data_IF_949457731719
#
_entry.id   IF_949457731719
#
_cell.length_a   1.000
_cell.length_b   1.000
_cell.length_c   1.000
_cell.angle_alpha   90.00
_cell.angle_beta   90.00
_cell.angle_gamma   90.00
#
_symmetry.space_group_name_H-M   'P 1'
#
loop_
_entity.id
_entity.type
_entity.pdbx_description
1 polymer ?
#
# COMPACT_ATOMS: atom_id res chain seq x y z
N UNK A 1 3.85 3.64 -16.10
CA UNK A 1 2.25 2.75 -16.06
C UNK A 1 2.33 2.56 -13.98
N UNK A 2 1.76 2.04 -13.49
CA UNK A 2 1.83 1.65 -11.94
C UNK A 2 1.28 0.11 -12.01
N UNK A 3 1.82 -1.01 -13.16
CA UNK A 3 1.55 -1.99 -13.08
C UNK A 3 2.08 -3.00 -11.79
N UNK A 4 1.43 -4.48 -12.04
CA UNK A 4 2.17 -5.81 -10.90
C UNK A 4 3.70 -5.17 -11.54
N UNK A 5 3.87 -5.62 -13.09
CA UNK A 5 5.48 -5.79 -13.24
C UNK A 5 6.17 -4.36 -13.09
N UNK A 6 5.99 -2.71 -13.00
CA UNK A 6 6.62 -2.05 -12.19
C UNK A 6 6.99 -2.23 -11.05
N UNK A 7 6.02 -2.35 -10.02
CA UNK A 7 6.85 -2.88 -9.14
C UNK A 7 7.55 -3.82 -8.82
N UNK A 8 7.43 -4.94 -9.50
CA UNK A 8 8.47 -6.42 -9.40
C UNK A 8 10.18 -5.44 -10.20
N UNK A 9 9.92 -4.67 -10.99
CA UNK A 9 10.90 -3.94 -11.20
C UNK A 9 11.83 -3.17 -10.70
N UNK A 10 10.67 -2.43 -9.64
CA UNK A 10 11.74 -1.42 -8.42
C UNK A 10 11.74 -2.23 -7.59
N UNK A 11 11.72 -3.24 -7.29
CA UNK A 11 12.07 -4.82 -6.29
C UNK A 11 13.22 -5.00 -6.59
N UNK A 12 13.55 -5.08 -7.56
CA UNK A 12 14.71 -6.00 -8.76
C UNK A 12 15.82 -4.97 -8.38
N UNK A 13 15.66 -3.87 -8.76
CA UNK A 13 16.39 -2.52 -8.57
C UNK A 13 16.81 -2.23 -7.97
N UNK A 14 15.79 -2.39 -6.57
CA UNK A 14 16.68 -1.60 -5.13
C UNK A 14 17.34 -2.59 -4.10
N UNK A 15 16.53 -4.10 -4.67
CA UNK A 15 17.30 -5.59 -4.07
C UNK A 15 19.47 -5.31 -4.35
N UNK A 16 19.43 -4.23 -3.96
CA UNK A 16 21.25 -4.19 -3.74
C UNK A 16 22.25 -4.36 -2.48
N UNK A 17 23.33 -4.58 -2.72
CA UNK A 17 23.56 -4.56 -1.14
C UNK A 17 23.48 -3.37 -0.36
N UNK A 18 23.11 -3.32 1.37
CA UNK A 18 23.21 -2.43 2.05
C UNK A 18 21.42 -2.21 2.18
N UNK A 19 20.63 -2.89 1.60
CA UNK A 19 19.22 -2.63 1.56
C UNK A 19 18.67 -3.85 2.65
N UNK A 20 18.35 -3.81 4.02
CA UNK A 20 18.09 -4.58 4.92
C UNK A 20 16.74 -5.15 4.89
N UNK A 21 15.83 -4.72 4.17
CA UNK A 21 14.77 -5.10 3.74
C UNK A 21 13.53 -3.86 2.88
N UNK A 22 12.83 -4.48 2.09
CA UNK A 22 11.91 -4.13 0.97
C UNK A 22 10.52 -4.02 1.26
N UNK A 23 10.27 -2.92 1.57
CA UNK A 23 8.37 -2.30 2.55
C UNK A 23 7.95 -1.96 0.81
N UNK A 24 7.02 -3.08 0.27
CA UNK A 24 6.42 -2.68 -1.00
C UNK A 24 5.13 -2.10 0.11
N UNK A 25 4.72 -0.49 -0.56
CA UNK A 25 3.80 -0.22 -0.71
C UNK A 25 2.65 -0.26 -1.46
N UNK A 26 1.90 -1.37 -1.97
CA UNK A 26 0.62 -1.56 -2.19
C UNK A 26 -0.28 -1.11 -2.13
N UNK A 27 -0.65 -0.10 -1.20
CA UNK A 27 -2.06 0.58 -0.68
C UNK A 27 -2.18 2.11 -1.68
N UNK A 28 -1.54 2.29 -2.07
CA UNK A 28 -2.00 3.48 -2.61
C UNK A 28 -3.17 3.14 -4.31
N UNK A 29 -3.98 4.13 -4.28
CA UNK A 29 -5.30 3.66 -5.04
C UNK A 29 -4.62 3.94 -6.82
N UNK A 30 -3.97 2.85 -7.41
CA UNK A 30 -3.42 3.16 -8.33
C UNK A 30 -4.13 4.15 -9.14
N UNK A 31 -3.55 5.14 -9.98
CA UNK A 31 -4.00 5.94 -10.50
C UNK A 31 -4.46 4.94 -12.57
N UNK A 32 -5.56 4.66 -12.69
CA UNK A 32 -6.13 3.75 -14.07
C UNK A 32 -7.15 4.22 -14.15
N UNK A 33 -7.74 5.21 -15.10
CA UNK A 33 -8.97 5.47 -15.55
C UNK A 33 -9.80 3.88 -15.99
N UNK A 34 -10.65 3.63 -15.42
CA UNK A 34 -11.39 2.10 -15.09
C UNK A 34 -11.30 2.18 -13.54
N UNK A 35 -11.08 2.43 -12.47
CA UNK A 35 -11.66 2.28 -11.33
C UNK A 35 -11.60 0.59 -10.53
N UNK A 36 -10.01 0.58 -10.62
CA UNK A 36 -9.59 -0.87 -10.08
C UNK A 36 -8.44 -0.63 -8.94
N UNK A 37 -8.84 -0.51 -7.24
CA UNK A 37 -7.85 -0.24 -6.39
C UNK A 37 -6.56 -1.32 -6.40
N UNK A 38 -5.53 -1.31 -6.81
CA UNK A 38 -4.95 -2.98 -6.44
C UNK A 38 -4.82 -3.80 -5.17
N UNK A 39 -5.15 -2.49 -4.46
CA UNK A 39 -4.60 -2.32 -2.54
C UNK A 39 -5.53 -2.99 -1.86
N UNK A 40 -6.83 -3.26 -2.34
CA UNK A 40 -7.89 -3.59 -1.30
C UNK A 40 -8.62 -5.13 -1.56
N UNK A 41 -7.63 -6.14 -2.27
CA UNK A 41 -8.45 -7.23 -2.58
C UNK A 41 -7.36 -8.39 -2.62
N UNK A 42 -7.65 -9.13 -2.03
CA UNK A 42 -6.72 -10.64 -1.93
C UNK A 42 -6.04 -11.06 -3.15
N UNK A 43 -6.95 -10.99 -4.37
CA UNK A 43 -6.30 -11.52 -5.25
C UNK A 43 -5.23 -11.06 -6.04
N UNK A 44 -5.36 -9.06 -5.83
CA UNK A 44 -4.10 -8.70 -6.54
C UNK A 44 -3.47 -8.20 -5.29
N UNK A 45 -3.52 -8.47 -4.12
CA UNK A 45 -2.34 -8.35 -2.91
C UNK A 45 -1.55 -9.65 -3.50
N UNK A 46 -2.05 -10.82 -2.96
CA UNK A 46 -1.18 -11.95 -3.84
C UNK A 46 -0.52 -11.88 -5.13
N UNK A 47 -0.97 -11.83 -6.15
CA UNK A 47 -0.49 -11.84 -7.17
C UNK A 47 0.62 -10.49 -7.38
N UNK A 48 0.68 -9.12 -6.56
CA UNK A 48 1.90 -8.28 -6.70
C UNK A 48 2.56 -8.61 -5.67
N UNK A 49 2.49 -9.42 -4.57
CA UNK A 49 3.54 -9.35 -3.17
C UNK A 49 4.08 -10.81 -4.48
N UNK A 50 3.51 -11.87 -4.88
CA UNK A 50 4.29 -12.98 -5.11
C UNK A 50 5.18 -12.44 -6.76
N UNK A 51 5.02 -12.22 -7.72
CA UNK A 51 5.88 -11.44 -8.12
C UNK A 51 6.97 -10.54 -7.83
N UNK A 52 6.42 -9.86 -6.64
CA UNK A 52 7.67 -8.90 -6.26
C UNK A 52 8.61 -9.92 -5.12
N UNK A 53 8.21 -10.87 -4.55
CA UNK A 53 8.68 -12.04 -4.12
C UNK A 53 10.16 -12.66 -5.05
N UNK A 54 9.17 -13.05 -6.40
CA UNK A 54 10.21 -13.43 -6.78
C UNK A 54 11.31 -12.36 -7.51
N UNK A 55 11.70 -11.50 -7.30
CA UNK A 55 12.54 -10.46 -7.55
C UNK A 55 13.82 -10.52 -6.48
N UNK A 56 13.30 -10.87 -5.31
CA UNK A 56 14.64 -10.55 -4.65
C UNK A 56 14.61 -11.99 -3.33
N UNK A 57 15.44 -11.99 -2.34
CA UNK A 57 15.69 -12.80 -1.68
C UNK A 57 15.57 -12.40 0.10
N UNK A 58 15.92 -10.72 -0.31
CA UNK A 58 15.76 -9.99 1.35
C UNK A 58 14.43 -10.13 1.83
N UNK A 59 14.30 -9.53 3.59
CA UNK A 59 13.14 -9.57 3.76
C UNK A 59 12.19 -8.72 3.14
N UNK A 60 10.78 -9.22 2.59
CA UNK A 60 9.74 -8.39 1.75
C UNK A 60 8.60 -8.26 2.84
N UNK A 61 7.99 -6.66 3.21
CA UNK A 61 7.27 -6.55 3.44
C UNK A 61 6.21 -6.26 2.94
N UNK A 62 5.30 -6.25 3.12
CA UNK A 62 3.77 -5.69 2.50
C UNK A 62 2.86 -4.43 3.70
N UNK A 63 3.15 -3.75 3.26
CA UNK A 63 2.21 -2.65 3.53
C UNK A 63 0.60 -2.07 2.94
N UNK A 64 -0.01 -2.50 4.20
CA UNK A 64 -1.77 -2.67 3.83
C UNK A 64 -2.41 -1.47 4.61
N UNK A 65 -3.24 -0.68 3.49
CA UNK A 65 -3.99 0.39 3.20
C UNK A 65 -5.16 -0.04 4.53
N UNK A 66 -5.35 0.77 5.33
CA UNK A 66 -6.37 0.59 6.54
C UNK A 66 -8.16 0.48 6.00
N UNK A 67 -8.15 1.29 4.21
CA UNK A 67 -9.62 0.93 3.49
C UNK A 67 -9.79 -0.02 3.46
N UNK A 68 -8.92 -1.17 3.50
CA UNK A 68 -9.63 -2.33 2.64
C UNK A 68 -10.45 -2.97 3.50
N UNK A 69 -11.29 -3.62 3.06
CA UNK A 69 -12.76 -4.00 3.62
C UNK A 69 -12.75 -5.12 4.49
N UNK A 70 -11.86 -6.24 4.00
CA UNK A 70 -11.56 -6.98 4.56
C UNK A 70 -9.99 -7.60 5.14
N UNK A 71 -9.29 -6.80 5.85
CA UNK A 71 -8.04 -6.24 5.89
C UNK A 71 -7.47 -7.72 6.23
N UNK A 72 -7.76 -8.29 7.47
CA UNK A 72 -7.54 -9.46 7.39
C UNK A 72 -7.64 -10.94 6.26
N UNK A 73 -8.36 -10.80 5.24
CA UNK A 73 -8.19 -11.66 4.08
C UNK A 73 -6.69 -11.38 3.40
N UNK A 74 -7.53 -10.32 3.00
CA UNK A 74 -5.27 -9.41 2.28
C UNK A 74 -4.12 -9.70 3.14
N UNK A 75 -4.00 -9.63 4.55
CA UNK A 75 -2.97 -9.64 5.33
C UNK A 75 -2.47 -10.88 4.93
N UNK A 76 -3.56 -12.06 4.88
CA UNK A 76 -3.06 -13.83 4.71
C UNK A 76 -2.90 -13.76 3.18
N UNK A 77 -3.24 -13.21 2.36
CA UNK A 77 -3.01 -12.82 0.50
C UNK A 77 -1.55 -12.49 0.47
N UNK A 78 -1.19 -11.20 1.29
CA UNK A 78 0.52 -11.12 1.13
C UNK A 78 1.02 -12.65 2.15
N UNK A 79 1.22 -12.73 2.84
CA UNK A 79 1.68 -13.77 3.55
C UNK A 79 1.81 -15.08 2.94
N UNK A 80 0.72 -15.25 2.60
CA UNK A 80 0.62 -16.57 1.71
C UNK A 80 1.82 -16.31 0.50
N UNK A 81 1.56 -15.25 -0.20
CA UNK A 81 2.30 -14.49 -1.42
C UNK A 81 3.89 -15.01 -1.47
N UNK A 82 4.34 -14.55 0.00
CA UNK A 82 5.71 -14.64 0.73
C UNK A 82 6.52 -13.36 1.11
N UNK A 83 5.17 -12.64 2.01
CA UNK A 83 5.59 -11.13 2.51
C UNK A 83 6.13 -12.07 4.21
N UNK A 84 7.51 -11.40 4.23
CA UNK A 84 8.02 -11.83 5.54
C UNK A 84 7.04 -11.08 6.69
N UNK A 85 6.68 -9.86 6.69
CA UNK A 85 6.10 -8.97 7.57
C UNK A 85 5.15 -8.44 6.91
N UNK A 86 3.52 -7.92 7.46
CA UNK A 86 3.05 -7.17 7.69
C UNK A 86 2.75 -5.59 8.18
N UNK A 87 2.84 -4.58 7.39
CA UNK A 87 2.83 -3.21 7.79
C UNK A 87 1.87 -2.58 7.42
N UNK A 88 1.27 -1.99 8.83
CA UNK A 88 -0.30 -0.92 9.09
C UNK A 88 -0.03 0.00 9.53
N UNK A 89 -0.30 1.34 9.30
CA UNK A 89 -1.16 1.50 8.31
C UNK A 89 -0.24 2.38 7.30
N UNK A 90 -1.35 2.65 5.78
CA UNK A 90 -1.08 3.58 5.69
C UNK A 90 -2.03 4.86 5.85
N UNK A 91 -2.27 5.72 4.99
CA UNK A 91 -3.59 6.73 5.44
C UNK A 91 -4.56 6.50 5.30
N UNK A 92 -5.63 6.58 6.36
CA UNK A 92 -6.83 6.86 6.21
C UNK A 92 -7.78 7.71 6.06
N UNK A 93 -8.67 7.58 4.94
CA UNK A 93 -9.46 8.58 4.55
C UNK A 93 -9.93 9.54 5.08
N UNK A 94 -9.71 10.81 5.14
CA UNK A 94 -10.92 11.54 5.90
C UNK A 94 -11.07 12.71 5.03
N UNK A 95 -12.52 13.51 5.72
CA UNK A 95 -12.74 14.50 5.02
C UNK A 95 -12.82 15.99 6.39
N UNK A 96 -12.45 16.96 5.86
CA UNK A 96 -12.77 18.24 6.38
C UNK A 96 -13.65 19.01 6.03
N UNK A 97 -14.72 19.31 6.85
CA UNK A 97 -15.60 20.31 6.63
C UNK A 97 -15.40 21.89 7.11
N UNK A 98 -15.62 22.80 6.24
CA UNK A 98 -15.58 23.76 6.50
C UNK A 98 -16.97 24.61 7.20
N UNK A 99 -17.26 24.70 8.42
CA UNK A 99 -18.66 25.05 8.78
C UNK A 99 -19.20 26.19 8.50
N UNK A 100 -18.66 27.30 8.24
CA UNK A 100 -19.10 28.53 7.91
C UNK A 100 -18.94 28.93 6.28
N UNK A 101 -17.82 28.26 5.67
CA UNK A 101 -17.95 28.15 4.19
C UNK A 101 -18.69 27.29 3.58
N UNK A 102 -19.10 25.50 4.35
CA UNK A 102 -19.85 24.75 3.81
C UNK A 102 -18.75 24.15 2.75
N UNK A 103 -17.47 24.18 2.79
CA UNK A 103 -16.68 23.63 1.71
C UNK A 103 -15.91 22.56 2.54
N UNK A 104 -15.27 21.77 1.42
CA UNK A 104 -15.49 19.96 1.44
C UNK A 104 -13.72 20.21 1.16
N UNK A 105 -12.94 19.69 1.65
CA UNK A 105 -11.41 19.26 1.59
C UNK A 105 -10.88 17.86 2.17
N UNK A 106 -10.44 17.18 1.13
CA UNK A 106 -10.38 15.64 1.40
C UNK A 106 -8.72 15.91 1.73
N UNK A 107 -8.35 15.69 2.68
CA UNK A 107 -7.38 15.79 3.60
C UNK A 107 -6.97 13.94 3.89
N UNK A 108 -5.75 13.24 3.83
CA UNK A 108 -5.37 12.28 4.71
C UNK A 108 -5.21 12.46 5.93
N UNK A 109 -5.72 11.95 6.66
CA UNK A 109 -6.23 11.80 8.19
C UNK A 109 -4.80 12.12 8.93
N UNK A 110 -4.07 11.23 8.95
CA UNK A 110 -2.71 11.07 9.31
C UNK A 110 -1.25 12.17 8.84
N UNK A 111 -1.49 12.54 7.79
CA UNK A 111 -0.41 13.10 7.06
C UNK A 111 -0.22 14.85 7.62
N UNK A 112 -0.87 15.25 8.32
CA UNK A 112 -0.92 16.72 8.55
C UNK A 112 -1.48 16.98 10.17
N UNK A 113 -1.56 16.17 11.25
CA UNK A 113 -1.62 16.19 12.60
C UNK A 113 -0.50 17.28 12.86
N UNK A 114 -0.73 18.79 12.73
CA UNK A 114 0.46 19.58 12.95
C UNK A 114 -0.28 19.90 14.43
N UNK A 115 0.13 19.57 15.61
CA UNK A 115 0.14 19.98 17.05
C UNK A 115 -0.16 21.30 17.02
N UNK A 116 -1.32 22.06 16.67
CA UNK A 116 -1.37 23.55 17.01
C UNK A 116 -1.57 22.92 18.58
N UNK A 117 -0.60 23.37 19.52
CA UNK A 117 0.12 24.11 20.97
C UNK A 117 0.37 25.63 20.25
#
# INVERSE_FOLDING_TARGET
SENIEDFAQMVRDVSVPGVDAIELNISCPTRQPGGGNFALNEDTTYKVVKLCRSMTAKPLWAKLSPNAGEITAVAEAAEKAGANAITVSNTILGLKINIDTRRISFLPLISKVRTQM
#
